data_IF_260931379932
#
_entry.id   IF_260931379932
#
_cell.length_a   1.000
_cell.length_b   1.000
_cell.length_c   1.000
_cell.angle_alpha   90.00
_cell.angle_beta   90.00
_cell.angle_gamma   90.00
#
_symmetry.space_group_name_H-M   'P 1'
#
loop_
_entity.id
_entity.type
_entity.pdbx_description
1 polymer ?
#
# COMPACT_ATOMS: atom_id res chain seq x y z
N UNK A 1 -3.85 -0.49 10.87
CA UNK A 1 -2.91 -0.88 11.69
C UNK A 1 -1.41 -1.23 10.04
N UNK A 2 -1.49 0.25 9.97
CA UNK A 2 -0.48 0.35 9.01
C UNK A 2 -0.56 1.92 8.98
N UNK A 3 0.36 2.47 10.13
CA UNK A 3 1.03 3.66 10.31
C UNK A 3 2.64 3.33 9.42
N UNK A 4 2.16 3.28 7.67
CA UNK A 4 3.39 3.77 7.29
C UNK A 4 3.20 5.03 6.73
N UNK A 5 4.16 5.59 7.54
CA UNK A 5 4.37 7.37 7.76
C UNK A 5 6.07 7.32 6.99
N UNK A 6 6.30 8.81 7.07
CA UNK A 6 7.91 8.90 6.88
C UNK A 6 8.63 7.82 8.03
N UNK A 7 8.19 7.56 8.94
CA UNK A 7 9.19 7.13 9.91
C UNK A 7 9.22 5.93 9.64
N UNK A 8 8.59 5.13 8.95
CA UNK A 8 8.48 3.83 8.54
C UNK A 8 9.35 3.85 7.50
N UNK A 9 9.40 4.46 6.58
CA UNK A 9 10.51 4.50 5.55
C UNK A 9 12.18 5.09 6.27
N UNK A 10 11.71 5.75 7.16
CA UNK A 10 13.50 5.88 7.93
C UNK A 10 13.45 4.69 8.27
N UNK A 11 13.02 3.83 9.01
CA UNK A 11 13.27 2.63 9.89
C UNK A 11 13.86 1.58 8.78
N UNK A 12 12.92 1.35 7.59
CA UNK A 12 13.48 0.46 6.95
C UNK A 12 14.49 0.83 5.79
N UNK A 13 14.81 2.27 5.74
CA UNK A 13 15.94 2.74 4.91
C UNK A 13 16.95 2.63 6.17
N UNK A 14 17.34 2.22 7.18
CA UNK A 14 18.07 2.05 8.53
C UNK A 14 18.66 0.56 8.47
N UNK A 15 17.57 -0.14 8.03
CA UNK A 15 17.71 -1.69 7.94
C UNK A 15 18.52 -1.93 6.95
N UNK A 16 17.95 -1.27 5.98
CA UNK A 16 18.44 -1.53 4.51
C UNK A 16 20.23 -0.92 4.47
N UNK A 17 20.29 -0.14 5.05
CA UNK A 17 21.54 0.31 4.93
C UNK A 17 22.58 -0.94 5.77
N UNK A 18 22.36 -1.13 6.70
CA UNK A 18 22.76 -2.36 7.24
C UNK A 18 22.72 -3.61 6.70
N UNK A 19 21.95 -4.21 6.10
CA UNK A 19 21.90 -5.56 5.62
C UNK A 19 22.55 -5.56 4.54
N UNK A 20 22.39 -4.26 3.90
CA UNK A 20 23.39 -4.05 2.69
C UNK A 20 24.66 -3.12 2.03
N UNK A 21 24.54 -2.30 3.27
CA UNK A 21 25.63 -1.21 3.45
C UNK A 21 25.61 -0.29 2.86
N UNK A 22 25.89 0.74 3.60
CA UNK A 22 25.43 2.25 2.94
C UNK A 22 25.99 2.48 1.51
N UNK A 23 27.08 1.53 1.25
CA UNK A 23 27.88 1.87 -0.37
C UNK A 23 27.10 1.00 -0.73
N UNK A 24 27.06 0.14 -0.95
CA UNK A 24 26.19 -0.28 -1.86
C UNK A 24 24.19 0.03 -2.34
N UNK A 25 23.52 0.17 -1.35
CA UNK A 25 22.49 0.59 -1.29
C UNK A 25 22.34 1.75 -2.70
N UNK A 26 23.17 2.91 -2.55
CA UNK A 26 23.19 3.85 -3.72
C UNK A 26 23.43 3.37 -4.96
N UNK A 27 23.89 1.91 -5.36
CA UNK A 27 24.05 1.25 -6.58
C UNK A 27 23.02 0.62 -7.10
N UNK A 28 22.46 -0.32 -5.76
CA UNK A 28 21.57 -1.19 -6.12
C UNK A 28 20.18 0.14 -6.40
N UNK A 29 19.86 0.95 -5.84
CA UNK A 29 18.81 2.18 -5.83
C UNK A 29 19.09 2.40 -7.57
N UNK A 30 20.19 2.76 -7.87
CA UNK A 30 20.58 3.79 -9.37
C UNK A 30 20.48 2.16 -10.03
N UNK A 31 20.85 1.14 -9.98
CA UNK A 31 20.55 -0.19 -10.79
C UNK A 31 18.82 -0.25 -11.18
N UNK A 32 18.08 -0.17 -10.04
CA UNK A 32 16.44 -0.03 -10.04
C UNK A 32 15.87 1.26 -10.83
N UNK A 33 16.33 2.39 -10.38
CA UNK A 33 15.78 3.55 -10.74
C UNK A 33 16.70 3.23 -12.68
N UNK A 34 17.06 2.88 -13.09
CA UNK A 34 17.31 2.69 -14.74
C UNK A 34 15.72 1.51 -14.92
N UNK A 35 15.71 0.56 -14.49
CA UNK A 35 14.53 0.07 -14.87
C UNK A 35 13.46 0.48 -15.03
N UNK A 36 12.83 1.40 -13.47
CA UNK A 36 12.09 2.29 -13.64
C UNK A 36 11.31 3.19 -13.83
N UNK A 37 12.88 3.90 -14.60
CA UNK A 37 13.00 5.18 -15.66
C UNK A 37 12.69 4.82 -16.81
N UNK A 38 13.10 3.72 -17.51
CA UNK A 38 12.76 2.87 -18.95
C UNK A 38 11.50 2.44 -18.81
N UNK A 39 10.59 2.03 -17.65
CA UNK A 39 9.51 1.54 -17.76
C UNK A 39 8.31 2.66 -17.94
N UNK A 40 9.07 3.81 -17.00
CA UNK A 40 8.42 5.08 -16.94
C UNK A 40 8.28 5.99 -18.16
N UNK A 41 9.02 5.97 -19.40
CA UNK A 41 9.73 6.03 -20.57
C UNK A 41 8.90 5.36 -21.74
N UNK A 42 9.00 4.23 -21.54
CA UNK A 42 7.46 3.22 -22.05
C UNK A 42 6.31 3.97 -21.98
N UNK A 43 5.74 4.14 -20.61
CA UNK A 43 4.87 4.57 -20.27
C UNK A 43 4.03 5.87 -20.84
N UNK A 44 5.48 6.75 -20.90
CA UNK A 44 5.26 8.16 -21.82
C UNK A 44 4.82 7.83 -23.11
N UNK A 45 5.37 7.28 -23.86
CA UNK A 45 5.44 6.72 -25.05
C UNK A 45 4.23 5.61 -25.20
N UNK A 46 3.16 5.40 -24.74
CA UNK A 46 1.92 4.89 -24.54
C UNK A 46 1.19 5.64 -24.30
N UNK A 47 1.11 6.53 -23.59
CA UNK A 47 0.32 7.77 -23.39
C UNK A 47 0.37 8.48 -24.54
N UNK A 48 1.36 8.92 -25.12
CA UNK A 48 1.31 9.20 -26.44
C UNK A 48 0.61 8.70 -27.72
N UNK A 49 1.05 7.77 -27.67
CA UNK A 49 0.49 6.57 -28.46
C UNK A 49 -0.93 6.74 -28.69
N UNK A 50 -1.56 6.16 -27.41
CA UNK A 50 -3.36 6.23 -27.16
C UNK A 50 -3.37 7.91 -27.60
N UNK A 51 -3.08 8.88 -27.43
CA UNK A 51 -3.44 10.21 -27.64
C UNK A 51 -3.60 10.26 -29.54
N UNK A 52 -2.62 10.12 -29.67
CA UNK A 52 -2.50 9.81 -31.34
C UNK A 52 -3.64 9.10 -31.82
N UNK A 53 -3.96 8.10 -31.08
CA UNK A 53 -4.71 6.83 -32.02
C UNK A 53 -6.56 7.02 -31.62
N UNK A 54 -6.41 8.15 -30.70
CA UNK A 54 -7.87 8.51 -30.08
C UNK A 54 -8.82 9.31 -30.99
N UNK A 55 -9.82 7.88 -32.14
CA UNK A 55 -10.53 8.85 -33.10
C UNK A 55 -12.29 8.26 -32.16
N UNK A 56 -12.07 6.99 -31.10
CA UNK A 56 -13.15 6.30 -30.69
C UNK A 56 -13.54 6.66 -29.24
N UNK A 57 -14.63 6.79 -28.57
CA UNK A 57 -15.31 7.22 -27.80
C UNK A 57 -14.62 6.73 -26.35
N UNK A 58 -14.12 5.32 -26.49
CA UNK A 58 -13.55 4.95 -25.26
C UNK A 58 -12.20 5.27 -24.72
N UNK A 59 -11.43 6.01 -25.53
CA UNK A 59 -10.01 6.39 -25.32
C UNK A 59 -10.24 8.12 -24.35
N UNK A 60 -11.43 8.34 -24.66
CA UNK A 60 -11.78 9.39 -23.24
C UNK A 60 -11.52 9.94 -22.16
N UNK A 61 -12.06 8.20 -21.94
CA UNK A 61 -12.27 8.31 -20.22
C UNK A 61 -10.86 8.12 -19.35
N UNK A 62 -10.27 7.13 -20.30
CA UNK A 62 -8.46 6.71 -20.17
C UNK A 62 -7.79 8.40 -19.99
N UNK A 63 -8.03 8.72 -20.98
CA UNK A 63 -7.25 10.44 -21.01
C UNK A 63 -7.35 10.82 -19.83
N UNK A 64 -8.83 10.82 -19.07
CA UNK A 64 -9.55 11.46 -18.07
C UNK A 64 -8.73 11.66 -17.03
N UNK A 65 -8.84 10.04 -16.95
CA UNK A 65 -7.99 9.67 -15.74
C UNK A 65 -6.34 9.85 -15.68
N UNK A 66 -6.13 9.65 -17.03
CA UNK A 66 -4.84 9.64 -16.69
C UNK A 66 -4.02 11.07 -16.79
N UNK A 67 -5.33 12.18 -16.95
CA UNK A 67 -4.66 13.57 -16.71
C UNK A 67 -4.99 13.72 -15.08
N UNK A 68 -5.91 12.84 -14.93
CA UNK A 68 -6.15 13.45 -12.98
C UNK A 68 -5.37 12.99 -12.47
N UNK A 69 -4.30 11.51 -12.69
CA UNK A 69 -4.11 11.79 -11.94
C UNK A 69 -2.38 12.08 -11.88
N UNK A 70 -1.74 12.59 -13.49
CA UNK A 70 -0.85 13.04 -13.85
C UNK A 70 -0.90 14.98 -13.34
N UNK A 71 -1.95 15.62 -12.53
CA UNK A 71 -2.32 16.54 -12.30
C UNK A 71 -1.82 17.05 -10.96
N UNK A 72 -1.44 15.30 -10.42
CA UNK A 72 -0.58 15.61 -9.46
C UNK A 72 -0.39 16.38 -7.80
N UNK A 73 -1.41 17.03 -7.84
CA UNK A 73 -1.22 17.81 -6.74
C UNK A 73 -1.64 17.17 -5.43
N UNK A 74 -0.60 17.34 -4.25
CA UNK A 74 -1.57 16.22 -3.00
C UNK A 74 -2.87 17.21 -2.22
N UNK A 75 -2.57 18.74 -3.10
CA UNK A 75 -4.07 18.84 -2.29
C UNK A 75 -5.43 18.52 -3.34
N UNK A 76 -4.89 18.08 -4.29
CA UNK A 76 -6.19 17.48 -5.06
C UNK A 76 -6.88 15.98 -4.71
N UNK A 77 -5.67 15.06 -4.26
CA UNK A 77 -5.73 13.89 -3.65
C UNK A 77 -6.35 14.32 -2.89
N UNK A 78 -5.78 14.91 -1.81
CA UNK A 78 -6.37 15.65 -0.09
C UNK A 78 -8.27 16.00 -0.11
N UNK A 79 -8.48 16.75 -1.36
CA UNK A 79 -9.92 16.77 -1.74
C UNK A 79 -10.58 15.35 -2.17
N UNK A 80 -9.94 15.36 -2.87
CA UNK A 80 -10.92 13.74 -3.63
C UNK A 80 -10.91 12.78 -2.19
N UNK A 81 -10.11 12.60 -1.45
CA UNK A 81 -10.17 11.59 0.27
C UNK A 81 -11.19 12.92 1.48
N UNK A 82 -10.99 14.08 0.82
CA UNK A 82 -11.82 15.08 2.18
C UNK A 82 -13.71 14.43 1.13
N UNK A 83 -13.88 14.49 -0.19
CA UNK A 83 -14.85 14.62 -0.54
C UNK A 83 -15.79 13.15 -0.94
N UNK A 84 -14.69 11.83 -1.15
CA UNK A 84 -15.68 10.42 -1.23
C UNK A 84 -15.22 9.64 0.19
N UNK A 85 -13.63 9.75 0.56
CA UNK A 85 -13.33 8.74 1.68
C UNK A 85 -14.40 9.91 2.94
N UNK A 86 -14.12 10.93 3.64
CA UNK A 86 -14.85 11.28 4.51
C UNK A 86 -16.31 11.51 4.85
N UNK A 87 -17.23 11.14 4.02
CA UNK A 87 -19.03 10.67 3.95
C UNK A 87 -18.30 9.52 4.46
N UNK A 88 -18.47 8.35 3.03
CA UNK A 88 -18.28 7.11 3.63
C UNK A 88 -17.61 6.96 4.74
N UNK A 89 -16.98 7.58 5.76
CA UNK A 89 -15.96 7.20 6.72
C UNK A 89 -17.04 7.93 8.22
N UNK A 90 -17.62 9.25 8.05
CA UNK A 90 -18.67 9.60 8.75
C UNK A 90 -19.62 8.67 8.86
N UNK A 91 -20.32 8.20 7.70
CA UNK A 91 -20.81 7.13 7.88
C UNK A 91 -20.71 5.43 8.62
N UNK A 92 -19.56 4.96 8.02
CA UNK A 92 -19.27 3.97 8.56
C UNK A 92 -18.91 3.88 10.29
N UNK A 93 -18.72 5.19 10.58
CA UNK A 93 -18.60 5.72 12.05
C UNK A 93 -19.89 6.19 12.93
N UNK A 94 -20.68 6.14 11.99
CA UNK A 94 -22.29 5.97 12.37
C UNK A 94 -22.98 5.20 12.61
N UNK A 95 -22.24 4.50 11.82
CA UNK A 95 -23.24 2.65 11.52
C UNK A 95 -22.44 1.80 12.53
N UNK A 96 -21.57 2.02 14.00
CA UNK A 96 -21.02 1.03 14.84
C UNK A 96 -20.40 0.30 14.27
N UNK A 97 -20.04 0.36 13.18
CA UNK A 97 -18.88 -0.79 12.72
C UNK A 97 -17.51 -1.11 13.27
N UNK A 98 -17.33 0.09 13.89
CA UNK A 98 -15.54 0.01 14.79
C UNK A 98 -16.12 -0.49 16.03
N UNK A 99 -17.16 -1.50 16.29
CA UNK A 99 -17.37 -1.83 17.26
C UNK A 99 -17.46 -3.61 16.98
N UNK A 100 -17.87 -3.81 16.04
CA UNK A 100 -18.01 -5.53 15.31
C UNK A 100 -16.74 -5.73 14.99
N UNK A 101 -15.83 -4.76 14.48
CA UNK A 101 -14.31 -4.98 14.12
C UNK A 101 -13.25 -5.44 15.58
N UNK A 102 -14.00 -5.07 16.66
CA UNK A 102 -12.76 -5.40 17.65
C UNK A 102 -13.64 -6.37 18.49
N UNK A 103 -14.60 -6.85 18.25
CA UNK A 103 -15.16 -7.97 18.37
C UNK A 103 -14.72 -8.94 17.84
N UNK A 104 -14.62 -9.14 16.46
CA UNK A 104 -13.97 -10.12 15.88
C UNK A 104 -12.53 -10.26 15.85
N UNK A 105 -11.69 -9.29 16.36
CA UNK A 105 -10.07 -8.87 16.55
C UNK A 105 -9.97 -9.41 17.88
N UNK A 106 -11.15 -9.16 18.96
CA UNK A 106 -10.98 -10.10 20.29
C UNK A 106 -11.59 -11.47 20.06
N UNK A 107 -12.11 -12.23 19.07
CA UNK A 107 -12.70 -13.41 18.81
C UNK A 107 -11.45 -14.67 18.34
N UNK A 108 -10.59 -13.78 17.49
CA UNK A 108 -9.83 -13.97 16.91
C UNK A 108 -8.30 -14.58 17.77
N UNK A 109 -8.12 -13.63 18.61
CA UNK A 109 -7.18 -13.24 19.74
C UNK A 109 -7.78 -14.54 20.88
N UNK A 110 -8.78 -14.47 21.29
CA UNK A 110 -9.27 -16.01 22.50
C UNK A 110 -9.00 -17.14 21.48
N UNK A 111 -9.53 -17.33 20.11
CA UNK A 111 -8.98 -18.63 19.56
C UNK A 111 -7.45 -18.55 19.14
N UNK A 112 -6.91 -17.80 18.85
CA UNK A 112 -5.24 -18.44 19.13
C UNK A 112 -4.37 -18.70 20.55
N UNK A 113 -5.18 -18.33 21.54
CA UNK A 113 -4.69 -18.71 23.22
C UNK A 113 -5.09 -19.84 23.18
N UNK A 114 -6.28 -21.09 22.64
CA UNK A 114 -6.02 -22.61 22.71
C UNK A 114 -5.29 -22.81 22.11
N UNK A 115 -5.16 -22.81 21.13
CA UNK A 115 -3.80 -23.20 20.13
C UNK A 115 -2.92 -23.44 20.90
N UNK A 116 -2.10 -22.31 21.59
CA UNK A 116 -0.71 -22.11 22.18
C UNK A 116 -1.05 -23.25 23.42
N UNK A 117 -1.86 -23.19 24.20
CA UNK A 117 -1.93 -24.24 25.17
C UNK A 117 -2.11 -25.13 24.39
N UNK A 118 -2.93 -26.08 23.45
CA UNK A 118 -2.57 -27.31 22.89
C UNK A 118 -1.38 -27.91 22.73
N UNK A 119 0.09 -26.94 22.38
CA UNK A 119 0.84 -27.66 21.87
C UNK A 119 1.95 -27.29 22.55
N UNK A 120 1.43 -26.82 23.95
CA UNK A 120 2.45 -26.71 25.47
C UNK A 120 1.98 -28.40 25.95
N UNK A 121 1.09 -29.08 25.91
CA UNK A 121 1.30 -30.72 26.25
C UNK A 121 2.06 -31.80 25.40
N UNK A 122 1.91 -31.55 24.30
CA UNK A 122 2.47 -32.65 23.40
C UNK A 122 4.06 -32.47 23.30
N UNK A 123 4.68 -30.95 24.18
CA UNK A 123 6.41 -30.99 23.72
C UNK A 123 6.52 -31.24 25.42
N UNK A 124 5.69 -32.26 26.38
CA UNK A 124 6.40 -32.69 27.87
C UNK A 124 6.46 -34.46 27.59
N UNK A 125 5.62 -35.08 26.37
CA UNK A 125 5.82 -36.76 26.24
C UNK A 125 7.11 -37.35 25.19
N UNK A 126 7.38 -36.35 24.53
CA UNK A 126 8.88 -36.80 23.86
C UNK A 126 10.27 -36.40 24.79
N UNK A 127 10.22 -36.85 25.97
CA UNK A 127 11.35 -37.27 26.60
C UNK A 127 11.33 -38.33 27.92
N UNK A 128 10.81 -39.11 27.60
CA UNK A 128 11.17 -40.54 28.24
C UNK A 128 11.59 -41.09 27.60
#
# INVERSE_FOLDING_TARGET
>A
MFDFGWQEFMMIAFVLVLVVGPKDLPKVLRGFSKITGQARQMAREFTRSLEDVTADSDMKEVKSMVADLKSGNLEDMARIVDDTVKPELDSASKDGSLSGLREDIEAVKSAGREETAAEADKASQDKA
#
